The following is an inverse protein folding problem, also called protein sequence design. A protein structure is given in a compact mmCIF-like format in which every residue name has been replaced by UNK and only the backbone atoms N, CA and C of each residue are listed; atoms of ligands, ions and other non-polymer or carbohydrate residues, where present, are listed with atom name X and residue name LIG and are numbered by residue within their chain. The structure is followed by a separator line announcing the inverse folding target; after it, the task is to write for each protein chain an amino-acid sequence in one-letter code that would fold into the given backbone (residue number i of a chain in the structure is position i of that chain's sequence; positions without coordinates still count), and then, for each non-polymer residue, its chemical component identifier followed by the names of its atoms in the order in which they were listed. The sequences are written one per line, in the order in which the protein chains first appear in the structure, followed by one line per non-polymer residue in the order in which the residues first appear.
data_IF_735026641531
#
_entry.id   IF_735026641531
#
_cell.length_a   1.000
_cell.length_b   1.000
_cell.length_c   1.000
_cell.angle_alpha   90.00
_cell.angle_beta   90.00
_cell.angle_gamma   90.00
#
_symmetry.space_group_name_H-M   'P 1'
#
loop_
_entity.id
_entity.type
_entity.pdbx_description
1 polymer ?
#
# COMPACT_ATOMS: atom_id res chain seq x y z
N UNK A 1 5.29 2.42 -5.90
CA UNK A 1 3.97 1.26 -5.35
C UNK A 1 3.31 1.85 -4.34
N UNK A 2 2.52 1.76 -3.72
CA UNK A 2 1.51 2.41 -2.89
C UNK A 2 0.91 1.58 -1.96
N UNK A 3 0.94 2.05 -0.41
CA UNK A 3 0.06 0.92 0.60
C UNK A 3 -1.14 1.89 0.62
N UNK A 4 -2.14 1.41 1.27
CA UNK A 4 -3.29 1.78 2.23
C UNK A 4 -2.56 2.89 2.73
N UNK A 5 -2.22 3.06 3.73
CA UNK A 5 -1.48 4.62 4.85
C UNK A 5 -1.62 5.57 3.93
N UNK A 6 -0.82 5.72 2.58
CA UNK A 6 -0.80 6.92 1.78
C UNK A 6 -1.54 7.27 1.45
N UNK A 7 -2.62 6.73 0.82
CA UNK A 7 -3.65 7.25 0.37
C UNK A 7 -4.51 7.11 1.14
N UNK A 8 -4.82 6.79 2.29
CA UNK A 8 -5.97 7.45 3.75
C UNK A 8 -5.29 8.58 4.17
N UNK A 9 -3.91 8.92 4.29
CA UNK A 9 -3.44 10.07 4.45
C UNK A 9 -3.30 11.26 3.69
N UNK A 10 -3.82 10.93 2.25
CA UNK A 10 -4.21 11.84 1.61
C UNK A 10 -5.55 12.17 1.70
N UNK A 11 -6.51 11.66 1.73
CA UNK A 11 -7.60 11.69 1.62
C UNK A 11 -8.38 12.07 2.98
N UNK A 12 -7.99 12.13 4.25
CA UNK A 12 -7.93 12.44 5.89
C UNK A 12 -7.20 13.73 5.86
N UNK A 13 -6.46 14.25 5.24
CA UNK A 13 -5.72 15.16 5.48
C UNK A 13 -4.72 15.19 6.91
N UNK A 14 -4.45 13.98 6.63
CA UNK A 14 -3.11 13.65 7.79
C UNK A 14 -1.87 14.68 7.65
N UNK A 15 -1.07 14.87 8.24
CA UNK A 15 0.30 15.17 8.22
C UNK A 15 0.89 15.29 7.24
N UNK A 16 1.36 13.86 7.04
CA UNK A 16 2.30 13.24 6.00
C UNK A 16 1.63 13.16 4.80
N UNK A 17 -0.03 13.33 4.14
CA UNK A 17 -0.61 13.52 3.39
C UNK A 17 -0.65 14.38 2.21
N UNK A 18 0.21 15.71 2.69
CA UNK A 18 0.96 16.34 1.64
C UNK A 18 2.24 15.80 1.01
N UNK A 19 3.05 15.48 1.81
CA UNK A 19 4.17 14.77 0.87
C UNK A 19 3.62 13.63 0.21
N UNK A 20 2.31 12.70 0.23
CA UNK A 20 2.10 11.90 -0.35
C UNK A 20 1.39 12.18 -1.46
N UNK A 21 0.27 13.44 -1.03
CA UNK A 21 0.11 13.53 -2.46
C UNK A 21 0.90 14.35 -3.66
N UNK A 22 1.91 15.11 -2.80
CA UNK A 22 2.89 15.59 -4.35
C UNK A 22 3.43 14.50 -5.24
N UNK A 23 3.99 12.95 -4.59
CA UNK A 23 3.84 11.44 -5.11
C UNK A 23 3.26 11.18 -6.17
N UNK A 24 1.91 11.31 -5.76
CA UNK A 24 0.75 11.23 -6.89
C UNK A 24 0.95 11.61 -7.60
N UNK A 25 1.03 13.35 -7.33
CA UNK A 25 0.98 14.22 -8.61
C UNK A 25 2.00 14.08 -9.66
N UNK A 26 3.05 13.94 -9.13
CA UNK A 26 4.61 13.48 -10.05
C UNK A 26 4.23 12.74 -11.27
N UNK A 27 5.10 12.80 -12.46
CA UNK A 27 5.30 12.37 -13.05
C UNK A 27 5.60 10.65 -13.26
N UNK A 28 5.98 10.33 -12.07
CA UNK A 28 6.37 8.44 -11.80
C UNK A 28 4.89 7.77 -12.19
N UNK A 29 5.36 6.31 -12.21
CA UNK A 29 4.57 5.59 -12.70
C UNK A 29 4.03 5.31 -11.22
N UNK A 30 2.70 4.94 -10.99
CA UNK A 30 2.53 4.44 -9.47
C UNK A 30 1.25 3.08 -9.92
N UNK A 31 1.99 2.22 -8.98
CA UNK A 31 1.04 1.15 -9.25
C UNK A 31 0.73 0.63 -7.33
N UNK A 32 -0.22 -0.49 -7.49
CA UNK A 32 -0.81 -0.42 -6.58
C UNK A 32 -1.32 -1.91 -6.51
N UNK A 33 -1.08 -2.96 -5.91
CA UNK A 33 -2.09 -4.23 -5.69
C UNK A 33 -3.32 -4.69 -5.54
N UNK A 34 -4.02 -4.95 -6.22
CA UNK A 34 -5.59 -5.69 -6.21
C UNK A 34 -5.95 -5.75 -4.82
N UNK A 35 -5.08 -6.60 -4.21
CA UNK A 35 -4.97 -6.92 -2.40
C UNK A 35 -5.12 -5.48 -1.61
N UNK A 36 -3.82 -4.89 -2.22
CA UNK A 36 -4.02 -3.95 -1.26
C UNK A 36 -5.16 -2.68 -1.71
N UNK A 37 -5.85 -2.42 -2.87
CA UNK A 37 -6.58 -1.76 -3.22
C UNK A 37 -8.01 -2.18 -2.20
N UNK A 38 -8.03 -3.89 -2.61
CA UNK A 38 -9.57 -3.87 -2.11
C UNK A 38 -9.49 -4.14 -0.30
N UNK A 39 -7.97 -3.87 0.68
CA UNK A 39 -8.14 -3.10 1.48
C UNK A 39 -8.36 -1.84 1.66
N UNK A 40 -7.82 -0.67 0.90
CA UNK A 40 -8.26 0.35 1.03
C UNK A 40 -9.39 0.95 0.53
N UNK A 41 -10.15 0.34 0.17
CA UNK A 41 -12.01 0.52 -0.45
C UNK A 41 -12.95 -0.06 0.61
N UNK A 42 -12.19 -0.74 1.35
CA UNK A 42 -12.75 -1.62 2.72
C UNK A 42 -12.99 -0.30 4.24
N UNK A 43 -11.18 0.21 4.34
CA UNK A 43 -10.97 1.06 4.69
C UNK A 43 -11.60 2.76 5.18
N UNK A 44 -11.76 2.49 3.69
CA UNK A 44 -12.28 3.82 3.08
C UNK A 44 -13.99 4.19 3.25
N UNK A 45 -14.38 2.84 2.83
CA UNK A 45 -15.68 2.62 2.83
C UNK A 45 -16.36 2.80 4.27
N UNK A 46 -15.79 2.16 5.26
CA UNK A 46 -16.09 2.37 7.12
C UNK A 46 -15.56 3.58 7.11
N UNK A 47 -15.17 4.54 6.42
CA UNK A 47 -14.80 6.30 6.68
C UNK A 47 -15.96 6.99 6.29
N UNK A 48 -16.63 6.03 5.32
CA UNK A 48 -17.86 6.83 4.24
C UNK A 48 -17.13 7.71 3.28
N UNK A 49 -15.79 7.04 3.02
CA UNK A 49 -15.05 7.98 1.92
C UNK A 49 -14.41 6.99 0.70
N UNK A 50 -15.54 5.67 0.25
CA UNK A 50 -15.33 4.87 -0.76
C UNK A 50 -15.47 5.60 -1.88
N UNK A 51 -15.68 6.70 -2.24
CA UNK A 51 -16.14 6.70 -3.83
C UNK A 51 -15.04 7.72 -3.64
N UNK A 52 -14.32 8.73 -2.81
CA UNK A 52 -13.32 9.48 -2.55
C UNK A 52 -11.57 8.86 -3.00
N UNK A 53 -11.82 7.63 -2.36
CA UNK A 53 -11.18 6.47 -2.65
C UNK A 53 -10.74 6.11 -3.95
N UNK A 54 -12.06 5.65 -4.76
CA UNK A 54 -12.04 5.42 -5.84
C UNK A 54 -11.61 6.40 -7.04
N UNK A 55 -12.11 7.12 -7.19
CA UNK A 55 -11.38 8.47 -7.97
C UNK A 55 -10.02 8.85 -7.48
N UNK A 56 -9.68 8.78 -5.91
CA UNK A 56 -7.98 9.29 -6.13
C UNK A 56 -7.37 8.08 -6.96
N UNK A 57 -7.74 6.64 -6.95
CA UNK A 57 -6.92 5.62 -7.59
C UNK A 57 -7.26 6.02 -9.22
N UNK A 58 -8.74 6.16 -9.74
CA UNK A 58 -8.88 6.23 -11.05
C UNK A 58 -8.10 7.41 -11.64
N UNK A 59 -8.67 8.50 -11.23
CA UNK A 59 -7.89 9.77 -11.55
C UNK A 59 -6.35 10.28 -11.83
N UNK A 60 -6.36 9.26 -10.30
CA UNK A 60 -4.64 9.39 -10.59
C UNK A 60 -3.73 8.32 -11.34
N UNK A 61 -4.31 7.53 -12.36
CA UNK A 61 -4.13 7.25 -13.08
C UNK A 61 -3.05 5.54 -12.69
N UNK A 62 -3.21 4.84 -11.20
CA UNK A 62 -2.60 4.39 -10.61
C UNK A 62 -3.35 2.87 -11.55
N UNK A 63 -2.00 2.39 -11.52
CA UNK A 63 -2.10 0.83 -12.19
C UNK A 63 -2.17 -0.36 -11.19
N UNK A 64 -3.81 -0.99 -11.55
CA UNK A 64 -3.94 -2.02 -10.51
C UNK A 64 -3.22 -3.64 -10.82
N UNK A 65 -2.18 -4.08 -9.98
CA UNK A 65 -1.67 -5.27 -10.70
C UNK A 65 -2.34 -6.57 -10.03
N UNK A 66 -2.99 -7.44 -10.61
CA UNK A 66 -3.60 -8.28 -10.33
C UNK A 66 -3.10 -9.33 -9.29
N UNK A 67 -3.41 -10.18 -8.40
CA UNK A 67 -3.00 -10.94 -7.31
C UNK A 67 -3.31 -12.13 -8.20
N UNK A 68 -2.31 -12.73 -8.13
CA UNK A 68 -2.12 -14.05 -9.01
C UNK A 68 -1.97 -15.44 -7.77
N UNK A 69 -1.72 -16.90 -8.23
CA UNK A 69 -1.71 -17.54 -7.84
C UNK A 69 -0.06 -17.72 -6.92
N UNK A 70 0.60 -17.13 -7.53
CA UNK A 70 2.49 -16.93 -7.70
C UNK A 70 2.39 -15.69 -6.45
N UNK A 71 1.39 -14.75 -6.66
CA UNK A 71 1.89 -13.74 -5.65
C UNK A 71 1.06 -13.90 -4.71
N UNK A 72 0.00 -14.71 -4.18
CA UNK A 72 -0.41 -15.65 -3.01
C UNK A 72 0.43 -16.46 -2.11
N UNK A 73 1.66 -17.08 -3.18
CA UNK A 73 2.16 -17.45 -1.87
C UNK A 73 3.11 -17.20 -1.42
N UNK A 74 3.75 -15.74 -2.67
CA UNK A 74 5.09 -14.43 -1.98
C UNK A 74 4.13 -14.03 -0.76
N UNK A 75 3.13 -13.57 -1.10
CA UNK A 75 2.37 -13.55 0.22
C UNK A 75 2.19 -13.93 1.81
N UNK A 76 1.96 -15.30 1.42
CA UNK A 76 2.41 -16.02 2.15
C UNK A 76 3.73 -16.40 2.83
N UNK A 77 4.56 -16.24 2.19
CA UNK A 77 6.05 -16.30 3.23
C UNK A 77 6.40 -14.57 3.27
N UNK A 78 6.01 -13.77 2.84
CA UNK A 78 5.98 -12.68 3.24
C UNK A 78 5.71 -12.43 4.92
N UNK A 79 4.29 -12.56 4.99
CA UNK A 79 3.81 -12.94 6.03
C UNK A 79 4.57 -14.07 7.24
N UNK A 80 5.41 -15.21 6.69
CA UNK A 80 5.83 -15.74 7.36
C UNK A 80 7.26 -15.04 7.96
N UNK A 81 7.65 -14.33 7.40
CA UNK A 81 8.67 -13.91 7.80
C UNK A 81 8.92 -12.83 8.52
N UNK A 82 7.79 -11.48 8.40
CA UNK A 82 7.46 -10.44 8.67
C UNK A 82 6.66 -10.26 9.76
N UNK A 83 5.24 -10.98 9.80
CA UNK A 83 3.64 -11.08 9.88
C UNK A 83 3.86 -11.29 11.58
N UNK A 84 2.59 -10.48 11.89
CA UNK A 84 2.54 -10.33 13.10
C UNK A 84 2.29 -11.86 14.08
N UNK A 85 2.47 -12.30 15.10
CA UNK A 85 3.32 -13.04 15.83
C UNK A 85 4.38 -13.54 15.68
N UNK A 86 5.16 -13.74 14.03
CA UNK A 86 6.29 -14.29 13.75
C UNK A 86 7.40 -13.68 13.81
N UNK A 87 7.36 -11.95 13.72
CA UNK A 87 8.36 -11.38 13.69
C UNK A 87 7.66 -9.87 14.03
N UNK A 88 8.79 -9.19 15.02
CA UNK A 88 8.82 -7.79 15.68
C UNK A 88 7.99 -6.82 14.64
N UNK A 89 8.61 -6.91 13.37
CA UNK A 89 7.98 -5.66 12.38
C UNK A 89 6.71 -5.69 12.54
N UNK A 90 5.63 -6.87 12.42
CA UNK A 90 4.17 -7.16 13.12
C UNK A 90 3.39 -6.96 11.43
N UNK A 91 3.78 -7.22 10.48
CA UNK A 91 3.20 -6.93 8.98
C UNK A 91 1.45 -7.49 9.27
N UNK A 92 0.41 -7.12 9.13
CA UNK A 92 -0.56 -7.33 8.75
C UNK A 92 -0.75 -8.16 7.54
N UNK A 93 -2.08 -8.94 7.39
CA UNK A 93 -2.34 -9.50 6.01
C UNK A 93 -2.01 -8.52 4.88
N UNK A 94 -3.17 -7.46 5.44
CA UNK A 94 -3.04 -6.47 4.10
C UNK A 94 -1.86 -5.87 3.53
N UNK A 95 -0.51 -5.60 4.93
CA UNK A 95 0.59 -5.09 4.41
C UNK A 95 1.37 -5.51 3.51
N UNK A 96 1.08 -7.38 3.38
CA UNK A 96 1.62 -8.49 2.54
C UNK A 96 1.54 -7.95 1.37
N UNK A 97 0.53 -7.85 0.67
CA UNK A 97 0.33 -7.40 -1.02
C UNK A 97 1.02 -6.07 -1.12
N UNK A 98 0.98 -4.98 -0.57
CA UNK A 98 2.01 -4.56 -0.87
C UNK A 98 3.79 -4.22 -1.13
N UNK A 99 4.17 -5.00 0.28
CA UNK A 99 5.33 -5.44 0.87
C UNK A 99 5.74 -6.28 -1.05
N UNK A 100 5.07 -7.34 -1.07
CA UNK A 100 5.36 -8.19 -1.87
C UNK A 100 5.44 -7.49 -3.12
N UNK A 101 4.42 -7.01 -3.84
CA UNK A 101 4.23 -6.19 -4.92
C UNK A 101 5.79 -5.26 -5.18
N UNK A 102 5.79 -4.46 -4.21
CA UNK A 102 7.48 -3.67 -4.13
C UNK A 102 8.72 -4.18 -4.24
N UNK A 103 8.69 -5.58 -3.76
CA UNK A 103 9.76 -6.55 -4.00
C UNK A 103 9.99 -7.28 -5.21
N UNK A 104 9.30 -7.57 -5.81
CA UNK A 104 8.48 -7.74 -7.04
C UNK A 104 9.14 -6.90 -8.47
N UNK A 105 8.46 -5.87 -8.17
CA UNK A 105 8.86 -4.45 -8.94
C UNK A 105 10.58 -3.99 -8.60
N UNK A 106 10.70 -4.05 -7.85
CA UNK A 106 12.16 -3.39 -7.16
C UNK A 106 12.11 -2.05 -6.90
N UNK A 107 10.61 -1.84 -6.44
CA UNK A 107 10.39 -0.49 -6.42
C UNK A 107 9.95 -0.17 -4.91
N UNK A 108 10.18 1.29 -4.60
CA UNK A 108 10.33 2.12 -3.24
C UNK A 108 8.59 1.71 -2.95
N UNK A 109 8.24 1.90 -1.88
CA UNK A 109 6.92 1.78 -1.33
C UNK A 109 6.63 3.03 -0.35
N UNK A 110 5.16 3.43 -1.30
CA UNK A 110 4.82 4.85 -0.73
C UNK A 110 4.05 4.64 0.54
N UNK A 111 4.43 4.38 1.83
CA UNK A 111 3.65 4.19 2.92
C UNK A 111 3.41 5.80 3.97
N UNK A 112 3.01 5.28 5.25
CA UNK A 112 2.76 6.11 6.24
C UNK A 112 2.38 5.70 7.64
N UNK A 113 3.07 6.22 8.59
CA UNK A 113 3.35 5.03 9.80
C UNK A 113 4.27 4.09 10.17
N UNK A 114 3.90 2.96 10.76
CA UNK A 114 5.70 2.47 11.30
C UNK A 114 5.51 0.75 10.74
N UNK A 115 4.39 0.23 10.05
CA UNK A 115 4.11 -0.75 9.69
C UNK A 115 5.38 -1.66 8.81
N UNK A 116 6.02 -0.52 8.15
CA UNK A 116 6.78 -1.29 7.06
C UNK A 116 8.44 -0.99 8.29
N UNK A 117 8.39 -0.12 9.07
CA UNK A 117 9.94 0.33 9.19
C UNK A 117 11.06 -0.62 9.88
N UNK A 118 10.40 -1.92 10.29
CA UNK A 118 10.92 -3.00 10.42
C UNK A 118 11.28 -3.84 9.84
N UNK A 119 11.20 -3.61 8.73
CA UNK A 119 11.67 -3.83 7.38
C UNK A 119 12.36 -4.43 6.85
N UNK A 120 12.75 -4.79 5.60
CA UNK A 120 13.37 -4.26 4.11
C UNK A 120 13.50 -3.16 3.44
N UNK A 121 11.65 -3.39 3.46
CA UNK A 121 10.91 -2.11 2.69
C UNK A 121 11.77 -0.54 2.45
N UNK A 122 12.39 -0.18 0.97
CA UNK A 122 12.51 0.95 0.95
C UNK A 122 11.26 2.04 0.96
N UNK A 123 11.54 3.16 1.51
CA UNK A 123 10.39 4.30 1.89
C UNK A 123 10.61 5.08 0.38
N UNK A 124 9.48 5.46 -0.08
CA UNK A 124 9.70 7.09 -1.02
C UNK A 124 9.98 8.08 -0.10
N UNK A 125 9.20 8.07 0.75
CA UNK A 125 9.64 9.58 1.59
C UNK A 125 10.93 9.75 2.37
#
# INVERSE_FOLDING_TARGET
MLDTSALMAVLLGEPAGVACAAVLSSEVRLQISAGTLAEALIVAGNRGIGREMTALVTEGGVEVVPVTAVTAARVAEAYATWGKGNNPAGLNFGDCFAYVLALQTGSPLLYVGQDFVRTDMVSVL
#
